data_IF_231993016103
#
_entry.id   IF_231993016103
#
_cell.length_a   1.000
_cell.length_b   1.000
_cell.length_c   1.000
_cell.angle_alpha   90.00
_cell.angle_beta   90.00
_cell.angle_gamma   90.00
#
_symmetry.space_group_name_H-M   'P 1'
#
loop_
_entity.id
_entity.type
_entity.pdbx_description
1 polymer ?
#
# COMPACT_ATOMS: atom_id res chain seq x y z
N UNK A 1 -40.94 -5.57 -32.18
CA UNK A 1 -40.41 -4.52 -32.03
C UNK A 1 -39.92 -3.82 -30.66
N UNK A 2 -39.18 -5.20 -29.78
CA UNK A 2 -38.73 -5.16 -28.79
C UNK A 2 -37.68 -3.71 -28.57
N UNK A 3 -37.95 -3.07 -27.45
CA UNK A 3 -37.03 -2.11 -27.27
C UNK A 3 -35.91 -2.53 -26.65
N UNK A 4 -35.04 -2.68 -26.81
CA UNK A 4 -33.70 -2.73 -26.54
C UNK A 4 -33.64 -1.44 -25.35
N UNK A 5 -33.68 -1.43 -24.70
CA UNK A 5 -33.67 -0.63 -23.29
C UNK A 5 -31.92 -0.09 -23.83
N UNK A 6 -31.84 1.54 -23.76
CA UNK A 6 -30.36 1.47 -23.99
C UNK A 6 -29.82 1.24 -22.46
N UNK A 7 -28.67 0.80 -22.69
CA UNK A 7 -27.61 0.93 -21.50
C UNK A 7 -27.82 2.29 -20.65
N UNK A 8 -27.93 2.32 -19.44
CA UNK A 8 -27.51 3.88 -19.09
C UNK A 8 -26.27 4.16 -19.11
N UNK A 9 -25.88 5.75 -19.92
CA UNK A 9 -24.63 6.31 -20.44
C UNK A 9 -23.57 6.09 -18.94
N UNK A 10 -22.55 4.58 -19.66
CA UNK A 10 -21.64 4.15 -18.64
C UNK A 10 -20.61 4.92 -18.32
N UNK A 11 -20.52 6.41 -18.57
CA UNK A 11 -19.01 7.17 -17.95
C UNK A 11 -19.37 7.80 -16.73
N UNK A 12 -19.98 7.43 -15.79
CA UNK A 12 -19.66 7.61 -14.46
C UNK A 12 -19.08 6.23 -13.88
N UNK A 13 -19.46 5.13 -14.37
CA UNK A 13 -19.13 3.72 -13.77
C UNK A 13 -17.47 3.52 -13.80
N UNK A 14 -17.11 3.48 -14.87
CA UNK A 14 -16.03 2.95 -15.09
C UNK A 14 -14.69 3.85 -14.14
N UNK A 15 -15.31 4.98 -13.64
CA UNK A 15 -14.38 5.82 -12.30
C UNK A 15 -14.17 4.94 -11.04
N UNK A 16 -15.15 3.96 -11.49
CA UNK A 16 -15.25 3.07 -10.04
C UNK A 16 -14.07 1.71 -9.53
N UNK A 17 -13.46 1.64 -10.96
CA UNK A 17 -12.46 0.97 -11.12
C UNK A 17 -10.77 1.07 -11.23
N UNK A 18 -10.63 2.11 -11.11
CA UNK A 18 -9.33 2.78 -10.77
C UNK A 18 -8.02 1.94 -12.47
N UNK A 19 -8.35 2.44 -13.34
CA UNK A 19 -8.06 1.49 -14.31
C UNK A 19 -6.91 1.82 -14.80
N UNK A 20 -5.41 1.66 -15.38
CA UNK A 20 -4.81 2.59 -16.36
C UNK A 20 -5.47 2.75 -17.78
N UNK A 21 -5.51 3.77 -18.23
CA UNK A 21 -5.84 4.26 -19.50
C UNK A 21 -5.74 3.62 -20.60
N UNK A 22 -4.76 2.22 -21.06
CA UNK A 22 -5.20 1.61 -21.63
C UNK A 22 -5.96 0.63 -21.26
N UNK A 23 -6.13 0.40 -20.41
CA UNK A 23 -7.32 -0.71 -19.70
C UNK A 23 -8.66 -0.38 -20.00
N UNK A 24 -8.81 1.20 -19.60
CA UNK A 24 -10.02 2.21 -19.68
C UNK A 24 -10.71 2.34 -21.11
N UNK A 25 -9.51 1.69 -21.91
CA UNK A 25 -10.06 2.48 -23.51
C UNK A 25 -10.46 0.91 -23.98
N UNK A 26 -9.28 0.00 -23.62
CA UNK A 26 -10.19 -1.55 -24.05
C UNK A 26 -10.95 -2.17 -22.97
N UNK A 27 -11.67 -1.46 -22.19
CA UNK A 27 -13.01 -1.84 -21.61
C UNK A 27 -14.24 -1.09 -22.37
N UNK A 28 -13.72 0.43 -22.60
CA UNK A 28 -14.68 1.66 -23.47
C UNK A 28 -14.97 0.65 -24.57
N UNK A 29 -14.15 0.03 -25.43
CA UNK A 29 -14.09 -0.57 -26.95
C UNK A 29 -14.54 -2.03 -26.66
N UNK A 30 -14.94 -2.86 -25.40
CA UNK A 30 -16.20 -3.60 -26.00
C UNK A 30 -17.48 -3.71 -26.26
N UNK A 31 -18.10 -4.47 -27.14
CA UNK A 31 -19.49 -4.13 -27.41
C UNK A 31 -20.55 -4.86 -26.44
N UNK A 32 -21.73 -4.06 -26.53
CA UNK A 32 -22.94 -3.74 -25.36
C UNK A 32 -22.91 -5.16 -24.76
N UNK A 33 -23.40 -6.21 -25.70
CA UNK A 33 -23.75 -7.17 -24.64
C UNK A 33 -22.45 -7.63 -23.67
N UNK A 34 -21.14 -7.58 -24.20
CA UNK A 34 -19.85 -7.96 -22.93
C UNK A 34 -20.34 -6.99 -21.74
N UNK A 35 -20.84 -5.84 -22.01
CA UNK A 35 -20.86 -4.70 -20.98
C UNK A 35 -21.99 -4.70 -20.28
N UNK A 36 -23.05 -5.63 -20.92
CA UNK A 36 -23.93 -6.01 -20.23
C UNK A 36 -23.82 -7.07 -19.47
N UNK A 37 -23.48 -8.08 -19.62
CA UNK A 37 -22.40 -9.26 -19.17
C UNK A 37 -22.13 -8.72 -17.91
N UNK A 38 -20.96 -7.97 -17.96
CA UNK A 38 -20.14 -7.24 -16.60
C UNK A 38 -21.08 -6.65 -15.70
N UNK A 39 -22.25 -6.27 -16.17
CA UNK A 39 -23.10 -5.06 -15.00
C UNK A 39 -24.41 -6.36 -14.41
N UNK A 40 -24.48 -6.93 -15.63
CA UNK A 40 -25.20 -8.55 -14.53
C UNK A 40 -24.69 -8.96 -13.70
N UNK A 41 -23.50 -9.12 -13.83
CA UNK A 41 -22.85 -10.03 -12.84
C UNK A 41 -22.49 -9.30 -11.78
N UNK A 42 -22.34 -8.06 -12.06
CA UNK A 42 -22.17 -7.34 -10.32
C UNK A 42 -23.46 -6.79 -9.80
N UNK A 43 -24.08 -6.78 -10.71
CA UNK A 43 -26.08 -6.48 -10.39
C UNK A 43 -26.42 -7.79 -9.20
N UNK A 44 -25.73 -9.11 -9.65
CA UNK A 44 -26.00 -9.92 -9.00
C UNK A 44 -25.60 -9.92 -7.62
N UNK A 45 -24.16 -9.78 -7.38
CA UNK A 45 -23.60 -9.72 -6.22
C UNK A 45 -23.73 -8.74 -5.14
N UNK A 46 -24.34 -7.50 -5.44
CA UNK A 46 -25.44 -6.65 -4.65
C UNK A 46 -26.39 -7.04 -3.50
N UNK A 47 -26.57 -8.35 -3.99
CA UNK A 47 -28.00 -8.89 -3.13
C UNK A 47 -28.27 -9.60 -1.99
N UNK A 48 -26.80 -10.26 -1.77
CA UNK A 48 -26.66 -11.66 -1.10
C UNK A 48 -25.03 -11.60 -0.06
N UNK A 49 -25.47 -10.74 0.67
CA UNK A 49 -24.65 -10.90 2.18
C UNK A 49 -24.33 -9.30 2.71
N UNK A 50 -24.64 -9.19 3.72
CA UNK A 50 -24.11 -8.16 5.01
C UNK A 50 -22.56 -8.25 4.72
N UNK A 51 -22.00 -7.19 3.36
CA UNK A 51 -20.98 -6.62 3.10
C UNK A 51 -20.29 -5.40 4.08
N UNK A 52 -19.31 -6.13 4.83
CA UNK A 52 -18.61 -5.65 5.94
C UNK A 52 -18.66 -3.92 5.33
N UNK A 53 -19.14 -3.35 5.92
CA UNK A 53 -18.61 -2.36 5.89
C UNK A 53 -17.27 -1.23 6.13
N UNK A 54 -16.58 -0.25 5.48
CA UNK A 54 -15.35 -0.25 5.72
C UNK A 54 -14.84 0.47 7.29
N UNK A 55 -15.78 0.59 8.06
CA UNK A 55 -15.98 1.47 9.70
C UNK A 55 -16.32 0.10 10.72
N UNK A 56 -16.39 -1.07 9.90
CA UNK A 56 -16.30 -2.32 10.58
C UNK A 56 -14.79 -2.58 10.65
N UNK A 57 -14.29 -2.75 9.35
CA UNK A 57 -12.66 -3.18 9.70
C UNK A 57 -12.06 -1.90 10.20
N UNK A 58 -12.69 -0.89 10.64
CA UNK A 58 -11.81 0.58 11.12
C UNK A 58 -11.84 0.09 12.69
N UNK A 59 -13.25 -0.37 12.92
CA UNK A 59 -13.53 -0.87 14.36
C UNK A 59 -12.70 -1.79 14.49
N UNK A 60 -12.29 -3.22 14.41
CA UNK A 60 -11.89 -4.00 14.55
C UNK A 60 -10.05 -4.04 14.04
N UNK A 61 -9.84 -3.10 13.22
CA UNK A 61 -8.20 -2.94 13.38
C UNK A 61 -8.14 -2.03 14.24
N UNK A 62 -8.60 -0.74 14.91
CA UNK A 62 -8.40 -0.06 16.29
C UNK A 62 -8.30 -0.75 17.51
N UNK A 63 -9.28 -1.75 17.51
CA UNK A 63 -9.00 -2.90 18.76
C UNK A 63 -8.11 -4.01 18.79
N UNK A 64 -7.82 -4.23 18.09
CA UNK A 64 -6.15 -5.05 17.47
C UNK A 64 -5.07 -4.03 17.96
N UNK A 65 -5.17 -2.61 17.38
CA UNK A 65 -4.00 -1.67 17.62
C UNK A 65 -4.11 -1.50 19.00
N UNK A 66 -4.88 -1.59 19.92
CA UNK A 66 -4.74 -1.45 21.58
C UNK A 66 -4.67 -2.90 22.21
N UNK A 67 -4.37 -4.01 22.00
CA UNK A 67 -4.19 -5.28 22.07
C UNK A 67 -2.98 -5.47 22.39
N UNK A 68 -2.23 -6.03 23.71
CA UNK A 68 -0.68 -6.11 23.92
C UNK A 68 -0.65 -7.63 23.21
N UNK A 69 0.95 -7.83 22.94
CA UNK A 69 1.01 -8.81 22.73
C UNK A 69 0.76 -10.17 23.16
N UNK A 70 0.30 -11.25 22.90
CA UNK A 70 -0.47 -12.36 23.22
C UNK A 70 0.53 -13.20 24.43
N UNK A 71 0.35 -13.41 25.77
CA UNK A 71 1.27 -13.74 26.31
C UNK A 71 1.20 -15.88 26.40
N UNK A 72 -0.14 -15.81 25.87
CA UNK A 72 -0.54 -17.51 26.06
C UNK A 72 -1.09 -17.68 24.44
N UNK A 73 -1.08 -19.09 23.95
CA UNK A 73 -1.69 -19.49 22.40
C UNK A 73 -1.01 -18.20 21.74
N UNK A 74 0.00 -17.83 21.39
CA UNK A 74 0.67 -16.32 21.14
C UNK A 74 0.01 -17.01 19.48
N UNK A 75 0.61 -18.04 18.88
CA UNK A 75 0.68 -18.46 17.26
C UNK A 75 -0.90 -18.44 16.98
N UNK A 76 -1.42 -18.62 17.81
CA UNK A 76 -2.72 -19.18 17.24
C UNK A 76 -3.33 -17.23 17.26
N UNK A 77 -3.35 -17.16 18.48
CA UNK A 77 -3.68 -15.19 18.57
C UNK A 77 -3.54 -14.68 17.27
N UNK A 78 -2.12 -14.54 17.69
CA UNK A 78 -1.23 -13.91 15.75
C UNK A 78 -1.84 -14.19 14.93
N UNK A 79 -1.95 -15.36 14.34
CA UNK A 79 -3.09 -15.96 13.33
C UNK A 79 -4.41 -14.76 13.13
N UNK A 80 -4.63 -14.83 14.06
CA UNK A 80 -6.24 -14.80 14.13
C UNK A 80 -6.58 -13.46 13.73
N UNK A 81 -5.84 -12.55 14.44
CA UNK A 81 -5.33 -10.91 14.63
C UNK A 81 -5.15 -10.76 12.97
N UNK A 82 -4.22 -11.63 12.60
CA UNK A 82 -3.68 -11.30 11.22
C UNK A 82 -4.70 -11.73 10.19
N UNK A 83 -5.33 -12.86 10.27
CA UNK A 83 -6.66 -12.91 8.98
C UNK A 83 -7.55 -11.63 9.33
N UNK A 84 -7.98 -11.16 10.56
CA UNK A 84 -8.96 -10.05 10.72
C UNK A 84 -7.95 -8.86 9.76
N UNK A 85 -6.75 -8.48 10.00
CA UNK A 85 -6.26 -7.67 8.81
C UNK A 85 -6.12 -8.04 7.64
N UNK A 86 -6.21 -9.36 7.51
CA UNK A 86 -5.51 -9.41 5.87
C UNK A 86 -7.07 -9.51 5.20
N UNK A 87 -8.65 -9.45 5.90
CA UNK A 87 -9.51 -9.32 4.95
C UNK A 87 -9.85 -7.74 5.24
N UNK A 88 -8.90 -7.11 6.08
CA UNK A 88 -9.55 -5.60 5.15
C UNK A 88 -8.43 -5.29 4.05
N UNK A 89 -6.87 -6.05 4.16
CA UNK A 89 -6.35 -5.65 3.14
C UNK A 89 -7.13 -6.40 1.64
N UNK A 90 -7.52 -7.27 1.88
CA UNK A 90 -8.47 -8.02 0.61
C UNK A 90 -9.29 -6.93 0.09
N UNK A 91 -10.13 -6.69 1.05
CA UNK A 91 -11.25 -5.55 0.79
C UNK A 91 -10.94 -4.01 0.57
N UNK A 92 -9.71 -3.33 0.68
CA UNK A 92 -9.34 -2.73 -0.22
C UNK A 92 -8.36 -2.86 -1.52
N UNK A 93 -7.99 -4.09 -1.67
CA UNK A 93 -7.67 -4.52 -2.97
C UNK A 93 -8.82 -4.97 -4.24
N UNK A 94 -9.86 -5.11 -3.33
CA UNK A 94 -10.97 -5.74 -4.22
C UNK A 94 -11.69 -5.24 -4.22
N UNK A 95 -12.64 -4.23 -3.46
CA UNK A 95 -13.01 -3.68 -3.11
C UNK A 95 -13.33 -2.40 -4.45
N UNK A 96 -14.92 -1.74 -4.49
CA UNK A 96 -14.86 -0.87 -5.39
C UNK A 96 -14.44 0.82 -4.93
N UNK A 97 -13.88 1.68 -5.80
CA UNK A 97 -13.48 2.76 -5.13
C UNK A 97 -14.07 3.16 -4.16
N UNK A 98 -15.34 3.26 -4.51
CA UNK A 98 -16.91 4.10 -3.48
C UNK A 98 -16.18 3.00 -2.06
N UNK A 99 -15.82 2.04 -1.49
CA UNK A 99 -15.27 1.76 -0.79
C UNK A 99 -14.17 2.10 0.07
N UNK A 100 -13.25 2.32 -1.19
CA UNK A 100 -12.11 3.22 -0.55
C UNK A 100 -12.05 4.48 -0.25
N UNK A 101 -12.79 5.66 -1.04
CA UNK A 101 -13.04 6.56 -0.25
C UNK A 101 -13.68 6.93 1.46
N UNK A 102 -14.88 6.19 1.09
CA UNK A 102 -14.96 6.04 2.87
C UNK A 102 -14.09 5.40 3.72
N UNK A 103 -13.55 4.66 3.37
CA UNK A 103 -12.17 4.20 4.29
C UNK A 103 -11.90 5.26 4.36
N UNK A 104 -11.63 6.39 3.53
CA UNK A 104 -10.65 7.58 4.15
C UNK A 104 -11.42 8.45 5.18
N UNK A 105 -12.91 8.36 4.60
CA UNK A 105 -13.90 9.45 5.12
C UNK A 105 -14.04 8.97 6.62
N UNK A 106 -13.75 7.62 6.51
CA UNK A 106 -14.11 7.42 8.32
C UNK A 106 -12.86 7.31 8.60
N UNK A 107 -11.67 7.88 8.62
CA UNK A 107 -10.34 8.15 9.09
C UNK A 107 -9.33 6.55 9.32
N UNK A 108 -9.84 5.86 8.38
CA UNK A 108 -9.39 4.43 7.81
C UNK A 108 -7.52 4.93 7.86
N UNK A 109 -6.87 5.35 6.82
CA UNK A 109 -6.01 5.67 6.61
C UNK A 109 -4.96 6.09 8.37
N UNK A 110 -5.74 7.20 8.95
CA UNK A 110 -5.08 7.43 10.19
C UNK A 110 -4.85 6.18 11.46
N UNK A 111 -6.27 5.47 11.30
CA UNK A 111 -6.19 3.61 11.51
C UNK A 111 -4.71 3.18 11.88
N UNK A 112 -4.67 2.61 10.24
CA UNK A 112 -3.46 2.42 9.56
C UNK A 112 -2.26 2.94 10.21
N UNK A 113 -1.94 3.88 10.32
CA UNK A 113 -0.64 4.51 10.60
C UNK A 113 -0.45 4.87 12.70
N UNK A 114 -1.90 4.73 12.83
CA UNK A 114 -1.80 4.75 14.60
C UNK A 114 -1.15 3.22 15.12
N UNK A 115 -2.12 2.38 14.05
CA UNK A 115 -1.06 0.68 14.41
C UNK A 115 0.02 0.67 14.37
N UNK A 116 0.58 1.66 13.60
CA UNK A 116 2.29 1.38 12.87
C UNK A 116 2.48 2.04 14.04
N UNK A 117 2.47 3.11 14.23
CA UNK A 117 3.09 3.29 15.48
C UNK A 117 3.07 2.93 17.07
N UNK A 118 1.86 2.23 17.54
CA UNK A 118 1.57 2.03 18.90
C UNK A 118 2.26 0.58 18.76
N UNK A 119 2.56 -0.34 17.88
CA UNK A 119 3.01 -1.64 17.98
C UNK A 119 4.11 -2.26 19.07
N UNK A 120 4.13 -3.04 19.85
CA UNK A 120 4.97 -3.32 20.31
C UNK A 120 5.77 -3.98 19.90
N UNK A 121 7.29 -4.59 20.30
CA UNK A 121 8.43 -5.20 19.70
C UNK A 121 7.93 -6.45 19.20
N UNK A 122 7.40 -7.42 19.82
CA UNK A 122 6.54 -8.82 19.09
C UNK A 122 5.53 -8.19 17.93
N UNK A 123 4.69 -7.32 18.50
CA UNK A 123 3.82 -7.18 17.20
C UNK A 123 4.42 -6.78 15.87
N UNK A 124 5.70 -6.04 16.41
CA UNK A 124 6.38 -5.60 14.92
C UNK A 124 7.04 -6.52 14.18
N UNK A 125 7.67 -7.61 14.80
CA UNK A 125 8.13 -8.85 14.20
C UNK A 125 7.15 -9.91 13.55
N UNK A 126 5.97 -9.80 14.08
CA UNK A 126 4.97 -10.60 13.63
C UNK A 126 4.36 -10.62 12.07
N UNK A 127 3.58 -11.51 11.62
CA UNK A 127 3.14 -11.67 10.52
C UNK A 127 1.56 -10.22 10.18
N UNK A 128 0.96 -10.11 11.40
CA UNK A 128 0.30 -8.48 11.72
C UNK A 128 0.98 -7.21 11.38
N UNK A 129 2.19 -7.08 11.46
CA UNK A 129 2.69 -5.78 10.85
C UNK A 129 2.87 -6.00 9.25
N UNK A 130 3.23 -7.18 8.58
CA UNK A 130 3.23 -7.42 7.46
C UNK A 130 1.35 -7.20 6.70
N UNK A 131 0.76 -7.81 7.44
CA UNK A 131 -0.34 -7.19 7.34
C UNK A 131 -0.81 -5.86 6.89
N UNK A 132 -0.60 -5.46 8.13
CA UNK A 132 -0.85 -3.93 8.33
C UNK A 132 -0.20 -3.08 6.71
N UNK A 133 0.95 -3.53 6.78
CA UNK A 133 1.91 -2.92 5.57
C UNK A 133 1.74 -3.38 4.34
N UNK A 134 0.81 -4.80 4.26
CA UNK A 134 -0.16 -4.98 2.95
C UNK A 134 -1.47 -4.08 2.72
N UNK A 135 -1.97 -3.76 3.99
CA UNK A 135 -3.48 -2.68 3.97
C UNK A 135 -3.26 -1.68 3.04
N UNK A 136 -2.23 -1.11 3.53
CA UNK A 136 -1.14 -0.02 2.73
C UNK A 136 -0.60 0.00 1.75
N UNK A 137 -0.31 -1.00 1.26
CA UNK A 137 -0.31 -0.91 -0.22
C UNK A 137 -1.08 -1.23 -1.12
N UNK A 138 -2.33 -1.92 -0.82
CA UNK A 138 -3.37 -1.99 -1.49
C UNK A 138 -3.90 -0.45 -1.59
N UNK A 139 -3.91 0.10 -0.14
CA UNK A 139 -4.92 1.23 -0.55
C UNK A 139 -3.85 2.58 -1.71
N UNK A 140 -2.69 2.52 -1.26
CA UNK A 140 -1.98 3.09 -2.49
C UNK A 140 -1.91 2.69 -3.86
N UNK A 141 -2.40 1.27 -4.22
CA UNK A 141 -3.03 0.91 -5.24
C UNK A 141 -3.97 1.41 -6.12
N UNK A 142 -4.49 2.08 -5.02
CA UNK A 142 -6.17 3.35 -5.42
C UNK A 142 -5.42 4.10 -5.73
N UNK A 143 -5.97 5.22 -6.94
CA UNK A 143 -5.39 7.25 -6.74
C UNK A 143 -6.08 7.66 -5.88
N UNK A 144 -7.02 7.43 -5.06
CA UNK A 144 -7.48 8.32 -4.41
C UNK A 144 -6.85 7.80 -2.97
N UNK A 145 -6.51 6.61 -2.48
CA UNK A 145 -5.89 6.01 -1.65
C UNK A 145 -4.30 7.05 -1.48
N UNK A 146 -3.83 6.35 -2.75
CA UNK A 146 -2.35 6.87 -2.85
C UNK A 146 -2.03 8.45 -2.82
N UNK A 147 -3.11 9.61 -3.29
CA UNK A 147 -3.17 10.73 -3.07
C UNK A 147 -3.04 11.43 -1.53
N UNK A 148 -4.38 10.03 -1.08
CA UNK A 148 -4.45 10.70 0.53
C UNK A 148 -3.17 10.40 1.58
N UNK A 149 -2.60 9.29 0.64
CA UNK A 149 -1.14 8.76 1.61
C UNK A 149 -0.01 10.23 1.42
N UNK A 150 -0.11 10.14 0.44
CA UNK A 150 0.93 11.35 -0.67
C UNK A 150 0.52 12.88 0.44
N UNK A 151 -0.37 13.07 0.69
CA UNK A 151 -1.16 14.46 1.21
C UNK A 151 -0.65 14.25 2.82
N UNK A 152 -0.60 13.05 3.55
CA UNK A 152 -0.71 12.75 4.55
C UNK A 152 1.20 13.48 5.22
N UNK A 153 1.25 14.22 6.49
CA UNK A 153 2.21 14.76 6.16
C UNK A 153 3.39 13.84 6.93
N UNK A 154 3.20 12.47 7.63
CA UNK A 154 3.93 11.79 8.56
C UNK A 154 4.17 10.54 8.09
N UNK A 155 3.11 10.01 6.63
CA UNK A 155 2.73 8.80 6.69
C UNK A 155 3.87 8.15 5.93
N UNK A 156 4.57 8.50 4.97
CA UNK A 156 6.05 7.75 4.17
C UNK A 156 6.66 7.81 5.36
N UNK A 157 6.78 8.91 6.61
CA UNK A 157 7.58 8.56 7.47
C UNK A 157 7.75 7.75 8.90
N UNK A 158 5.97 7.40 8.97
CA UNK A 158 5.73 6.01 9.91
C UNK A 158 5.92 4.67 9.00
N UNK A 159 5.63 4.70 7.60
CA UNK A 159 5.68 3.64 6.81
C UNK A 159 7.39 3.07 6.81
N UNK A 160 8.57 3.99 6.67
CA UNK A 160 9.62 3.88 6.90
C UNK A 160 10.08 3.29 7.93
N UNK A 161 9.53 4.04 9.16
CA UNK A 161 9.65 2.74 10.14
C UNK A 161 9.90 1.43 10.30
N UNK A 162 8.99 1.22 9.71
CA UNK A 162 8.88 -0.33 9.47
C UNK A 162 9.74 -0.88 8.80
N UNK A 163 11.00 -0.53 8.16
CA UNK A 163 12.38 -1.15 8.46
C UNK A 163 13.01 -1.39 9.44
N UNK A 164 12.82 -1.31 10.15
CA UNK A 164 13.31 -1.85 11.52
C UNK A 164 13.02 -3.25 12.21
N UNK A 165 11.89 -3.64 11.38
CA UNK A 165 11.46 -4.67 11.86
C UNK A 165 12.84 -6.02 11.33
N UNK A 166 13.21 -7.26 11.77
CA UNK A 166 13.45 -8.38 10.95
C UNK A 166 12.96 -9.30 10.28
N UNK A 167 11.56 -9.03 9.69
CA UNK A 167 10.73 -9.70 8.85
C UNK A 167 10.91 -9.16 7.78
N UNK A 168 11.35 -10.20 7.14
CA UNK A 168 12.09 -10.00 5.66
C UNK A 168 10.85 -10.06 4.44
N UNK A 169 9.62 -10.42 4.34
CA UNK A 169 8.44 -10.02 4.12
C UNK A 169 8.00 -8.84 4.17
N UNK A 170 8.14 -8.11 5.08
CA UNK A 170 7.68 -6.67 5.77
C UNK A 170 8.37 -5.88 4.80
N UNK A 171 10.09 -5.50 5.48
CA UNK A 171 10.76 -5.12 4.47
C UNK A 171 10.70 -4.92 3.30
N UNK A 172 10.52 -6.09 1.62
CA UNK A 172 9.76 -5.73 1.21
C UNK A 172 9.19 -5.51 0.67
N UNK A 173 7.80 -5.27 1.30
CA UNK A 173 7.23 -4.53 1.36
C UNK A 173 6.63 -2.74 1.73
N UNK A 174 7.84 -2.88 2.08
CA UNK A 174 7.86 -1.24 2.31
C UNK A 174 8.91 -0.94 1.55
N UNK A 175 9.96 -1.62 1.11
CA UNK A 175 10.95 -0.94 0.26
C UNK A 175 9.95 -1.38 -1.62
N UNK A 176 9.25 -1.66 -1.87
CA UNK A 176 7.74 -1.64 -2.93
C UNK A 176 7.38 -0.47 -2.80
N UNK A 177 6.69 -0.19 -1.78
CA UNK A 177 6.04 1.32 -1.08
C UNK A 177 6.98 2.16 -1.59
N UNK A 178 8.19 2.47 -0.66
CA UNK A 178 8.90 3.50 -1.05
C UNK A 178 9.40 3.60 -2.22
N UNK A 179 9.83 2.37 -3.23
CA UNK A 179 10.33 2.31 -4.34
C UNK A 179 9.31 3.20 -5.64
N UNK A 180 8.26 2.65 -5.12
CA UNK A 180 6.55 3.41 -6.15
C UNK A 180 6.58 4.97 -5.52
N UNK A 181 7.26 5.51 -5.07
CA UNK A 181 6.83 6.92 -4.40
C UNK A 181 7.78 7.67 -4.64
N UNK A 182 8.92 7.04 -5.08
CA UNK A 182 9.51 7.42 -5.93
C UNK A 182 9.52 7.83 -7.08
N UNK A 183 8.70 7.17 -7.73
CA UNK A 183 8.53 7.31 -9.10
C UNK A 183 7.16 8.22 -9.46
N UNK A 184 6.38 9.05 -8.37
CA UNK A 184 5.78 9.82 -8.87
C UNK A 184 5.93 11.39 -8.35
N UNK A 185 5.15 12.38 -9.06
CA UNK A 185 5.46 13.97 -8.41
C UNK A 185 6.13 14.15 -7.17
N UNK A 186 7.00 14.68 -7.36
CA UNK A 186 7.44 15.11 -5.44
C UNK A 186 7.68 13.86 -4.26
N UNK A 187 7.31 12.62 -4.77
CA UNK A 187 7.51 11.53 -3.96
C UNK A 187 8.78 11.26 -3.94
N UNK A 188 9.81 11.05 -4.78
CA UNK A 188 11.38 11.47 -4.51
C UNK A 188 11.78 12.21 -3.34
N UNK A 189 11.25 13.48 -2.73
CA UNK A 189 11.78 14.01 -2.07
C UNK A 189 11.00 13.55 -0.60
N UNK A 190 9.71 13.69 -0.34
CA UNK A 190 9.56 12.46 0.43
C UNK A 190 9.75 11.55 1.18
N UNK A 191 10.10 10.76 -0.17
CA UNK A 191 11.40 9.40 0.36
C UNK A 191 12.78 9.79 0.81
N UNK A 192 13.38 10.50 0.26
CA UNK A 192 14.37 11.11 1.46
C UNK A 192 14.27 11.60 2.39
N UNK A 193 13.29 12.37 2.70
CA UNK A 193 13.20 13.30 4.21
C UNK A 193 12.83 12.07 5.02
N UNK A 194 12.06 11.18 4.66
CA UNK A 194 11.62 9.85 5.80
C UNK A 194 12.38 9.16 5.55
N UNK A 195 13.69 8.78 4.84
CA UNK A 195 15.06 8.31 5.07
C UNK A 195 15.69 8.70 5.81
N UNK A 196 15.56 9.95 6.14
CA UNK A 196 16.37 11.27 6.89
C UNK A 196 15.67 10.97 8.38
N UNK A 197 14.44 10.85 8.44
CA UNK A 197 13.53 10.87 9.75
C UNK A 197 13.90 9.36 9.98
N UNK A 198 14.12 8.32 9.20
CA UNK A 198 14.19 6.70 9.78
C UNK A 198 15.98 6.63 10.09
N UNK A 199 17.02 6.97 9.55
CA UNK A 199 18.16 7.35 9.99
C UNK A 199 18.17 8.05 11.50
N UNK A 200 17.47 8.68 11.76
CA UNK A 200 17.13 9.81 13.70
C UNK A 200 17.05 8.00 14.36
N UNK A 201 15.15 7.90 13.93
CA UNK A 201 14.58 6.57 14.69
C UNK A 201 15.65 5.60 14.58
N UNK A 202 15.93 4.60 13.66
CA UNK A 202 16.83 3.25 14.04
C UNK A 202 18.44 4.10 14.33
N UNK A 203 18.46 5.18 14.78
CA UNK A 203 20.21 5.11 15.28
C UNK A 203 21.22 4.91 14.09
N UNK A 204 21.06 4.73 12.93
CA UNK A 204 21.50 4.92 11.73
C UNK A 204 22.71 5.83 11.89
N UNK A 205 23.87 5.58 11.64
CA UNK A 205 25.07 6.52 11.55
C UNK A 205 25.00 7.27 10.40
N UNK A 206 24.73 6.42 9.08
CA UNK A 206 24.32 7.55 7.96
C UNK A 206 22.63 6.67 7.35
N UNK A 207 22.52 7.06 6.48
CA UNK A 207 21.14 7.11 5.83
C UNK A 207 21.14 5.68 5.32
N UNK A 208 20.13 5.18 5.40
CA UNK A 208 20.22 3.56 4.38
C UNK A 208 21.18 2.33 4.88
N UNK A 209 21.85 3.04 5.84
CA UNK A 209 22.86 1.87 6.58
C UNK A 209 22.32 0.35 6.85
N UNK A 210 21.05 0.27 7.25
CA UNK A 210 20.35 -1.00 7.73
C UNK A 210 19.75 -1.81 6.43
N UNK A 211 19.40 -1.28 5.32
CA UNK A 211 19.26 -1.12 3.91
C UNK A 211 20.39 -1.80 3.08
N UNK A 212 21.49 -1.48 3.21
CA UNK A 212 23.11 -1.56 2.84
C UNK A 212 23.40 -2.84 3.50
N UNK A 213 23.24 -3.50 4.91
CA UNK A 213 23.56 -4.36 5.28
C UNK A 213 22.61 -5.03 5.30
N UNK A 214 21.92 -5.05 4.85
CA UNK A 214 20.26 -6.29 4.36
C UNK A 214 20.66 -7.01 3.11
N UNK A 215 21.29 -6.23 2.66
CA UNK A 215 22.39 -6.92 0.70
C UNK A 215 22.75 -7.44 1.38
N UNK A 216 24.04 -7.40 2.40
CA UNK A 216 25.10 -8.20 2.48
C UNK A 216 25.17 -9.04 2.98
N UNK A 217 23.87 -9.25 3.94
CA UNK A 217 23.49 -10.28 4.89
C UNK A 217 23.03 -11.47 4.35
N UNK A 218 23.34 -13.18 4.80
CA UNK A 218 22.64 -14.07 4.47
C UNK A 218 21.54 -14.67 5.54
N UNK A 219 20.31 -14.55 5.13
CA UNK A 219 18.99 -14.83 5.75
C UNK A 219 19.09 -15.93 6.05
N UNK A 220 19.60 -17.24 5.67
CA UNK A 220 19.56 -18.48 5.88
C UNK A 220 18.49 -19.26 4.74
N UNK A 221 17.43 -18.33 4.34
CA UNK A 221 16.27 -18.98 3.25
C UNK A 221 16.75 -18.10 1.60
N UNK A 222 17.27 -19.02 1.08
CA UNK A 222 17.56 -18.50 -0.27
C UNK A 222 16.97 -17.49 -0.76
N UNK A 223 15.16 -18.03 -1.43
CA UNK A 223 14.03 -17.81 -1.83
C UNK A 223 14.18 -16.02 -1.31
N UNK A 224 13.84 -15.56 0.32
CA UNK A 224 13.43 -14.56 0.85
C UNK A 224 14.39 -13.91 0.77
N UNK A 225 15.90 -14.35 0.85
CA UNK A 225 17.21 -13.65 0.65
C UNK A 225 16.99 -12.82 -0.68
N UNK A 226 16.85 -13.86 -1.93
CA UNK A 226 16.92 -12.91 -3.21
C UNK A 226 15.61 -11.62 -3.39
N UNK A 227 14.75 -12.45 -2.71
CA UNK A 227 13.73 -11.15 -3.17
C UNK A 227 14.16 -10.00 -2.48
N UNK A 228 14.94 -9.93 -1.32
CA UNK A 228 14.68 -8.80 -0.12
C UNK A 228 15.98 -7.87 -0.84
N UNK A 229 17.21 -8.50 -1.71
CA UNK A 229 17.91 -8.24 -2.72
C UNK A 229 17.88 -7.19 -3.44
N UNK A 230 16.69 -8.07 -3.99
CA UNK A 230 15.98 -7.85 -5.49
C UNK A 230 15.10 -6.23 -5.02
N UNK A 231 14.65 -6.60 -3.81
CA UNK A 231 13.78 -5.25 -3.29
C UNK A 231 14.84 -4.01 -3.42
N UNK A 232 15.60 -4.36 -2.61
CA UNK A 232 16.91 -3.52 -2.01
C UNK A 232 17.12 -2.80 -3.09
N UNK A 233 17.70 -3.55 -4.45
CA UNK A 233 18.73 -3.29 -5.35
C UNK A 233 17.25 -2.24 -6.19
N UNK A 234 16.63 -2.58 -6.75
CA UNK A 234 15.02 -1.74 -7.10
C UNK A 234 14.72 -0.29 -6.41
N UNK A 235 14.87 -0.51 -4.90
CA UNK A 235 14.86 0.85 -4.61
C UNK A 235 16.06 1.94 -4.34
N UNK A 236 17.02 1.41 -4.69
CA UNK A 236 17.98 1.63 -4.64
C UNK A 236 18.23 2.69 -5.66
N UNK A 237 17.97 2.03 -6.91
CA UNK A 237 17.77 2.57 -8.24
C UNK A 237 16.86 3.36 -8.34
N UNK A 238 15.15 3.38 -8.08
CA UNK A 238 14.23 3.90 -7.88
C UNK A 238 14.78 5.97 -7.34
N UNK A 239 15.79 5.39 -6.19
CA UNK A 239 16.40 6.75 -5.21
C UNK A 239 17.62 7.21 -5.85
N UNK A 240 18.05 6.70 -6.94
CA UNK A 240 18.97 7.38 -7.25
C UNK A 240 19.24 7.77 -8.93
N UNK A 241 18.32 7.35 -9.68
CA UNK A 241 17.97 7.38 -10.76
C UNK A 241 17.47 8.65 -11.04
N UNK A 242 16.44 9.26 -10.18
CA UNK A 242 15.79 10.42 -10.28
C UNK A 242 16.67 11.77 -9.97
N UNK A 243 17.44 11.60 -9.39
CA UNK A 243 18.96 12.46 -8.83
C UNK A 243 19.65 12.51 -10.31
N UNK A 244 19.61 11.45 -10.93
CA UNK A 244 20.52 11.39 -12.47
C UNK A 244 19.73 12.35 -13.38
N UNK A 245 18.40 11.74 -13.50
CA UNK A 245 17.57 12.61 -14.31
C UNK A 245 17.34 14.24 -13.91
N UNK A 246 17.09 14.48 -12.83
CA UNK A 246 16.65 15.78 -12.37
C UNK A 246 18.21 16.88 -12.41
N UNK A 247 19.38 16.43 -12.20
CA UNK A 247 21.11 16.70 -11.99
C UNK A 247 21.88 17.37 -13.41
N UNK A 248 21.31 16.27 -14.72
CA UNK A 248 22.49 16.69 -15.75
C UNK A 248 21.54 18.68 -16.11
N UNK A 249 20.88 18.97 -16.19
CA UNK A 249 19.99 19.80 -16.95
C UNK A 249 20.31 21.20 -16.74
N UNK A 250 20.57 21.08 -15.15
CA UNK A 250 20.96 22.49 -14.72
C UNK A 250 22.12 23.54 -14.83
N UNK A 251 23.47 22.47 -15.01
CA UNK A 251 24.91 22.77 -15.37
C UNK A 251 24.73 23.02 -16.46
N UNK A 252 24.15 23.15 -17.53
CA UNK A 252 24.11 23.59 -18.81
C UNK A 252 23.79 24.76 -19.36
N UNK A 253 22.86 25.30 -18.48
CA UNK A 253 22.15 26.51 -19.07
C UNK A 253 22.84 27.89 -18.29
N UNK A 254 24.24 27.41 -17.43
CA UNK A 254 24.49 28.86 -16.33
C UNK A 254 25.89 29.21 -17.02
N UNK A 255 25.76 28.60 -18.21
CA UNK A 255 27.40 28.91 -18.86
C UNK A 255 27.14 29.37 -20.29
N UNK A 256 26.80 30.64 -20.04
CA UNK A 256 26.68 31.48 -21.37
C UNK A 256 26.89 32.65 -20.93
#
# INVERSE_FOLDING_TARGET
MSTISKPPQSAGKYDELDLTAPNTAAMLSLPSQKKWQIYCSRKGEDTTDQATGPEDYIRKLNAIATLQYPEINTDEEVRIRTKQVDALKTALRTSTHSFVIKFIESKGLKGLLNFLKAMDYFTAQSSIHTSIIGCVKALMNNSTGRAHVLAHPTSINIIAQSLSTENIKTKIAVLEIMGAVCLVAGGHKKVLDAMHHYQKFAFERVRFQGIINDLGRSTGIYKDEINLKTAIMSFVNAVSVIHRVIKPWRSWLIIS
#
